data_IF_482602121270
#
_entry.id   IF_482602121270
#
_cell.length_a   1.000
_cell.length_b   1.000
_cell.length_c   1.000
_cell.angle_alpha   90.00
_cell.angle_beta   90.00
_cell.angle_gamma   90.00
#
_symmetry.space_group_name_H-M   'P 1'
#
loop_
_entity.id
_entity.type
_entity.pdbx_description
1 polymer ?
#
# COMPACT_ATOMS: atom_id res chain seq x y z
N UNK A 1 -28.30 -13.94 -6.91
CA UNK A 1 -28.01 -13.33 -5.50
C UNK A 1 -27.68 -12.02 -6.69
N UNK A 2 -28.28 -10.84 -6.25
CA UNK A 2 -27.70 -9.70 -7.20
C UNK A 2 -27.05 -8.96 -5.82
N UNK A 3 -25.82 -8.46 -6.02
CA UNK A 3 -25.04 -7.75 -6.12
C UNK A 3 -25.47 -6.22 -6.35
N UNK A 4 -26.27 -5.60 -5.68
CA UNK A 4 -26.49 -4.05 -5.72
C UNK A 4 -25.27 -3.50 -5.71
N UNK A 5 -24.20 -3.14 -6.40
CA UNK A 5 -23.20 -2.01 -6.39
C UNK A 5 -24.09 -1.28 -6.53
N UNK A 6 -23.55 -0.51 -5.04
CA UNK A 6 -23.85 0.54 -4.27
C UNK A 6 -23.79 1.89 -5.84
N UNK A 7 -24.65 2.85 -6.13
CA UNK A 7 -23.84 3.99 -6.44
C UNK A 7 -22.75 4.76 -6.20
N UNK A 8 -22.12 4.96 -4.97
CA UNK A 8 -20.82 5.35 -4.03
C UNK A 8 -19.99 4.19 -4.81
N UNK A 9 -20.29 2.90 -5.13
CA UNK A 9 -18.93 1.98 -5.44
C UNK A 9 -19.02 2.63 -7.01
N UNK A 10 -20.00 2.62 -7.53
CA UNK A 10 -19.80 2.84 -9.02
C UNK A 10 -19.12 4.44 -8.98
N UNK A 11 -19.74 5.12 -8.56
CA UNK A 11 -18.49 6.56 -8.42
C UNK A 11 -17.13 6.45 -8.53
N UNK A 12 -16.80 5.57 -7.18
CA UNK A 12 -15.76 5.16 -6.72
C UNK A 12 -14.43 4.82 -7.65
N UNK A 13 -15.31 3.41 -8.63
CA UNK A 13 -14.91 2.90 -9.88
C UNK A 13 -14.07 3.98 -10.79
N UNK A 14 -15.30 4.43 -11.18
CA UNK A 14 -14.53 5.69 -12.05
C UNK A 14 -13.81 6.87 -11.75
N UNK A 15 -13.46 7.45 -10.38
CA UNK A 15 -12.24 7.89 -9.90
C UNK A 15 -11.10 7.09 -9.81
N UNK A 16 -11.10 5.61 -9.63
CA UNK A 16 -10.00 4.94 -10.14
C UNK A 16 -9.23 4.82 -11.44
N UNK A 17 -10.51 4.74 -11.79
CA UNK A 17 -10.13 4.48 -13.85
C UNK A 17 -9.72 5.83 -14.07
N UNK A 18 -10.18 7.00 -13.46
CA UNK A 18 -9.25 8.47 -13.42
C UNK A 18 -7.58 8.31 -13.16
N UNK A 19 -7.79 8.15 -11.90
CA UNK A 19 -6.25 8.13 -11.70
C UNK A 19 -5.47 7.33 -12.07
N UNK A 20 -5.98 6.28 -13.19
CA UNK A 20 -5.12 5.31 -13.60
C UNK A 20 -4.87 5.78 -14.81
N UNK A 21 -5.54 6.96 -15.73
CA UNK A 21 -6.27 7.24 -17.24
C UNK A 21 -5.24 8.85 -17.06
N UNK A 22 -5.27 9.80 -16.26
CA UNK A 22 -4.76 10.68 -15.86
C UNK A 22 -3.47 11.32 -15.23
N UNK A 23 -3.59 10.54 -14.51
CA UNK A 23 -2.61 10.31 -13.70
C UNK A 23 -1.50 9.25 -13.28
N UNK A 24 -1.58 8.05 -14.33
CA UNK A 24 -0.54 7.51 -14.22
C UNK A 24 -0.13 6.11 -13.27
N UNK A 25 -1.63 6.37 -12.08
CA UNK A 25 -1.42 5.39 -10.85
C UNK A 25 -2.09 4.25 -11.29
N UNK A 26 -1.63 2.91 -11.66
CA UNK A 26 -1.81 1.93 -11.37
C UNK A 26 -2.72 0.91 -10.87
N UNK A 27 -3.67 0.48 -11.33
CA UNK A 27 -5.16 -0.21 -10.48
C UNK A 27 -4.51 -1.34 -10.64
N UNK A 28 -4.29 -2.29 -9.56
CA UNK A 28 -3.90 -3.32 -9.01
C UNK A 28 -5.26 -4.08 -8.59
N UNK A 29 -5.49 -5.42 -9.42
CA UNK A 29 -6.65 -6.57 -9.43
C UNK A 29 -5.67 -8.01 -8.75
N UNK A 30 -6.32 -8.24 -8.25
CA UNK A 30 -5.67 -9.90 -7.88
C UNK A 30 -4.60 -10.07 -7.14
N UNK A 31 -2.93 -11.02 -7.97
CA UNK A 31 -2.26 -11.31 -7.27
C UNK A 31 -0.86 -10.19 -7.33
N UNK A 32 -1.36 -8.66 -8.29
CA UNK A 32 -0.56 -7.88 -8.97
C UNK A 32 0.30 -7.06 -8.05
N UNK A 33 -0.26 -6.97 -6.79
CA UNK A 33 -0.12 -6.30 -5.62
C UNK A 33 1.58 -6.49 -5.15
N UNK A 34 1.81 -7.90 -5.34
CA UNK A 34 2.99 -8.07 -5.11
C UNK A 34 3.96 -8.24 -6.15
N UNK A 35 3.70 -8.42 -7.33
CA UNK A 35 4.57 -8.08 -8.45
C UNK A 35 5.05 -6.36 -8.82
N UNK A 36 4.06 -5.20 -8.23
CA UNK A 36 4.75 -4.21 -8.20
C UNK A 36 5.13 -3.82 -7.11
N UNK A 37 5.06 -4.29 -6.00
CA UNK A 37 5.59 -3.73 -5.26
C UNK A 37 7.23 -4.54 -5.20
N UNK A 38 7.40 -5.60 -5.71
CA UNK A 38 9.05 -6.33 -6.03
C UNK A 38 9.70 -5.32 -7.28
N UNK A 39 9.21 -4.55 -8.13
CA UNK A 39 9.97 -3.54 -8.52
C UNK A 39 10.81 -3.14 -7.28
N UNK A 40 12.10 -2.53 -8.43
CA UNK A 40 13.38 -1.51 -7.47
C UNK A 40 12.60 -0.24 -6.67
N UNK A 41 13.28 0.10 -6.08
CA UNK A 41 13.08 0.85 -5.52
C UNK A 41 11.62 1.26 -4.53
N UNK A 42 11.44 2.37 -4.09
CA UNK A 42 9.91 2.60 -3.59
C UNK A 42 8.54 2.45 -4.06
N UNK A 43 7.52 1.71 -3.22
CA UNK A 43 6.42 2.08 -3.61
C UNK A 43 5.49 2.03 -2.52
N UNK A 44 4.16 2.75 -3.32
CA UNK A 44 3.16 3.09 -2.38
C UNK A 44 1.80 2.22 -2.68
N UNK A 45 1.16 1.66 -2.49
CA UNK A 45 -0.52 0.92 -2.65
C UNK A 45 -0.93 1.66 -2.01
N UNK A 46 -2.68 2.30 -2.38
CA UNK A 46 -3.33 2.66 -1.65
C UNK A 46 -4.29 1.50 -1.24
N UNK A 47 -4.46 1.23 -0.04
CA UNK A 47 -5.67 0.10 -0.25
C UNK A 47 -6.79 0.53 0.44
N UNK A 48 -8.01 0.14 -0.19
CA UNK A 48 -9.01 0.98 -0.02
C UNK A 48 -10.94 -0.29 0.47
N UNK A 49 -11.41 0.93 0.86
CA UNK A 49 -12.77 -0.45 1.40
C UNK A 49 -13.78 0.01 0.56
N UNK A 50 -14.90 -0.43 0.86
CA UNK A 50 -16.31 0.25 0.39
C UNK A 50 -16.44 1.56 1.03
N UNK A 51 -16.81 2.46 -0.23
CA UNK A 51 -17.21 3.81 0.49
C UNK A 51 -18.25 3.94 1.61
N UNK A 52 -19.08 3.26 1.26
CA UNK A 52 -20.28 3.10 2.73
C UNK A 52 -19.76 2.77 3.99
N UNK A 53 -18.36 1.92 3.85
CA UNK A 53 -17.83 1.71 5.26
C UNK A 53 -16.91 2.84 5.65
N UNK A 54 -15.77 3.06 4.48
CA UNK A 54 -14.44 4.20 4.37
C UNK A 54 -14.58 5.15 3.82
N UNK A 55 -15.56 6.47 4.00
CA UNK A 55 -16.20 7.32 3.11
C UNK A 55 -15.27 8.14 2.85
N UNK A 56 -13.56 8.48 3.94
CA UNK A 56 -12.55 8.50 3.81
C UNK A 56 -11.78 8.71 2.37
N UNK A 57 -11.87 7.28 2.07
CA UNK A 57 -11.34 6.15 1.28
C UNK A 57 -11.43 7.43 -0.46
N UNK A 58 -12.74 8.44 -0.57
CA UNK A 58 -12.42 9.23 -1.71
C UNK A 58 -11.79 10.51 -1.30
N UNK A 59 -11.48 10.94 -0.30
CA UNK A 59 -10.68 12.42 0.42
C UNK A 59 -9.47 11.64 -0.25
N UNK A 60 -9.38 10.75 -0.16
CA UNK A 60 -7.86 10.30 0.19
C UNK A 60 -7.49 9.91 -1.43
N UNK A 61 -8.38 9.38 -2.23
CA UNK A 61 -8.16 8.79 -3.58
C UNK A 61 -7.91 10.14 -4.12
N UNK A 62 -8.60 11.40 -4.26
CA UNK A 62 -8.89 12.67 -4.87
C UNK A 62 -7.40 13.19 -4.52
N UNK A 63 -6.87 13.19 -3.58
CA UNK A 63 -5.77 13.87 -2.65
C UNK A 63 -4.32 13.59 -3.34
N UNK A 64 -4.62 12.24 -3.74
CA UNK A 64 -3.07 11.39 -3.72
C UNK A 64 -2.71 12.09 -4.77
N UNK A 65 -2.93 12.08 -5.77
CA UNK A 65 -2.20 12.84 -6.73
C UNK A 65 -0.90 14.32 -7.20
N UNK A 66 -2.21 14.95 -6.38
CA UNK A 66 -1.77 15.85 -5.67
C UNK A 66 -0.37 16.24 -4.72
N UNK A 67 -0.62 15.14 -3.70
CA UNK A 67 0.14 14.93 -2.87
C UNK A 67 1.63 14.26 -3.35
N UNK A 68 1.25 13.86 -4.58
CA UNK A 68 2.49 13.11 -5.02
C UNK A 68 3.50 13.87 -6.01
N UNK A 69 2.40 15.22 -6.48
CA UNK A 69 3.33 15.91 -7.49
C UNK A 69 4.26 16.85 -6.46
N UNK A 70 3.98 17.39 -5.24
CA UNK A 70 4.44 17.66 -4.22
C UNK A 70 6.16 17.03 -3.52
N UNK A 71 5.97 15.69 -3.85
CA UNK A 71 7.15 15.49 -3.51
C UNK A 71 8.36 15.31 -4.55
N UNK A 72 9.78 15.71 -4.21
CA UNK A 72 10.60 15.80 -4.57
C UNK A 72 11.00 14.31 -5.61
N UNK A 73 10.79 13.29 -5.18
CA UNK A 73 11.10 12.47 -5.93
C UNK A 73 9.60 11.17 -4.99
N UNK A 74 8.67 11.57 -6.57
CA UNK A 74 7.73 10.11 -5.76
C UNK A 74 8.13 8.79 -6.05
N UNK A 75 7.65 7.86 -5.08
CA UNK A 75 7.59 6.87 -5.22
C UNK A 75 6.62 6.30 -6.57
N UNK A 76 7.06 4.64 -6.73
CA UNK A 76 5.93 3.70 -7.68
C UNK A 76 4.75 3.68 -6.47
N UNK A 77 3.42 4.14 -7.59
CA UNK A 77 2.11 4.40 -6.80
C UNK A 77 1.21 3.73 -7.86
N UNK A 78 0.39 2.88 -6.57
CA UNK A 78 -0.64 2.01 -7.45
C UNK A 78 -2.15 2.31 -6.09
N UNK A 79 -3.28 1.78 -6.59
CA UNK A 79 -4.43 2.11 -6.05
C UNK A 79 -4.94 -0.07 -5.92
N UNK A 80 -5.19 -0.64 -4.70
CA UNK A 80 -5.26 -1.59 -5.42
C UNK A 80 -7.04 -1.77 -5.30
N UNK A 81 -7.70 -2.41 -5.76
CA UNK A 81 -9.34 -3.17 -5.88
C UNK A 81 -9.43 -3.35 -4.24
N UNK A 82 -10.91 -3.57 -4.15
CA UNK A 82 -11.44 -3.89 -2.89
C UNK A 82 -11.05 -5.67 -2.33
N UNK A 83 -10.90 -6.56 -3.72
CA UNK A 83 -10.48 -7.54 -3.07
C UNK A 83 -8.92 -7.74 -2.55
N UNK A 84 -7.90 -7.32 -3.46
CA UNK A 84 -6.38 -7.09 -3.60
C UNK A 84 -6.14 -5.60 -2.61
N UNK A 85 -6.82 -5.20 -1.44
CA UNK A 85 -6.55 -4.53 -0.76
C UNK A 85 -7.24 -5.16 0.46
N UNK A 86 -8.25 -5.82 0.67
CA UNK A 86 -8.45 -7.04 1.73
C UNK A 86 -7.46 -8.03 1.92
N UNK A 87 -7.15 -8.53 1.15
CA UNK A 87 -5.76 -9.85 0.86
C UNK A 87 -4.25 -8.95 0.96
N UNK A 88 -4.56 -7.88 1.01
CA UNK A 88 -2.66 -7.54 1.47
C UNK A 88 -3.13 -6.72 3.09
N UNK A 89 -4.54 -6.42 3.43
CA UNK A 89 -4.72 -6.04 4.98
C UNK A 89 -4.71 -6.76 5.94
N UNK A 90 -5.33 -8.15 5.20
CA UNK A 90 -5.14 -9.32 6.05
C UNK A 90 -3.25 -9.97 5.98
N UNK A 91 -2.67 -9.66 5.08
CA UNK A 91 -1.24 -9.96 5.48
C UNK A 91 -0.40 -9.01 5.98
N UNK A 92 -0.65 -8.08 5.87
CA UNK A 92 0.21 -6.67 7.07
C UNK A 92 -0.84 -6.62 7.96
N UNK A 93 -1.65 -6.55 8.77
CA UNK A 93 -2.57 -6.34 9.42
C UNK A 93 -2.79 -5.33 9.37
N UNK A 94 -3.24 -4.87 8.37
CA UNK A 94 -4.09 -3.14 8.17
C UNK A 94 -5.81 -3.40 7.96
N UNK A 95 -6.09 -3.29 9.06
CA UNK A 95 -7.29 -3.26 9.66
C UNK A 95 -8.40 -1.85 9.39
N UNK A 96 -7.52 -1.22 9.12
CA UNK A 96 -8.72 0.41 9.20
C UNK A 96 -8.15 1.00 7.60
N UNK A 97 -8.98 0.95 7.18
CA UNK A 97 -8.73 1.90 5.74
C UNK A 97 -9.61 3.15 5.51
N UNK A 98 -9.13 4.22 4.24
CA UNK A 98 -8.11 4.07 3.51
C UNK A 98 -6.46 3.66 4.27
N UNK A 99 -5.68 3.08 3.53
CA UNK A 99 -4.39 2.86 4.39
C UNK A 99 -3.47 2.89 3.28
N UNK A 100 -2.20 3.75 3.28
CA UNK A 100 -0.98 3.82 2.68
C UNK A 100 0.12 3.00 3.21
N UNK A 101 0.11 1.79 2.19
CA UNK A 101 0.91 0.65 2.38
C UNK A 101 2.42 0.92 1.70
N UNK A 102 3.73 0.96 2.49
CA UNK A 102 5.05 1.25 1.96
C UNK A 102 5.35 0.40 2.03
N UNK A 103 6.34 -0.21 0.80
CA UNK A 103 7.14 -1.25 0.33
C UNK A 103 8.51 -0.29 -0.36
N UNK A 104 10.02 -1.29 -0.15
CA UNK A 104 10.68 -1.05 -1.19
C UNK A 104 11.24 -2.35 -1.80
N UNK A 105 11.41 -2.42 -2.69
CA UNK A 105 11.77 -3.64 -3.50
C UNK A 105 11.10 -4.91 -2.85
N UNK A 106 10.02 -4.97 -2.67
CA UNK A 106 8.86 -6.04 -2.05
C UNK A 106 8.71 -6.43 -0.55
N UNK A 107 9.68 -5.43 0.06
CA UNK A 107 9.57 -5.48 1.63
C UNK A 107 9.03 -4.40 2.23
N UNK A 108 8.09 -4.69 3.66
CA UNK A 108 7.81 -3.73 4.49
C UNK A 108 8.41 -2.81 4.66
N UNK A 109 8.01 -1.43 4.67
CA UNK A 109 8.37 -0.58 5.61
C UNK A 109 7.43 -0.03 6.72
N UNK A 110 6.20 0.33 6.20
CA UNK A 110 5.20 0.60 7.23
C UNK A 110 3.54 1.18 6.28
N UNK A 111 2.89 1.10 7.29
CA UNK A 111 1.48 1.75 7.16
C UNK A 111 1.10 3.18 7.72
N UNK A 112 0.61 4.02 6.59
CA UNK A 112 -0.53 5.25 7.34
C UNK A 112 -1.56 5.19 6.74
N UNK A 113 -2.90 5.20 8.14
CA UNK A 113 -4.17 5.39 7.95
C UNK A 113 -4.50 6.29 7.88
N UNK A 114 -6.16 6.05 7.18
CA UNK A 114 -7.10 7.42 6.80
C UNK A 114 -6.77 8.48 6.35
N UNK A 115 -7.57 9.63 6.42
CA UNK A 115 -7.22 10.80 5.74
C UNK A 115 -5.99 11.68 6.60
N UNK A 116 -5.54 12.38 6.47
CA UNK A 116 -4.67 13.45 7.42
C UNK A 116 -4.69 14.75 6.53
N UNK A 117 -4.28 15.44 7.75
CA UNK A 117 -4.34 16.84 7.62
C UNK A 117 -3.36 17.32 5.98
N UNK A 118 -3.41 18.21 5.07
CA UNK A 118 -2.90 18.98 4.19
C UNK A 118 -1.08 18.94 4.67
N UNK A 119 -1.41 19.27 5.82
CA UNK A 119 0.06 19.81 6.29
C UNK A 119 0.72 18.98 7.11
N UNK A 120 0.77 17.51 7.08
CA UNK A 120 0.73 16.63 7.70
C UNK A 120 0.88 15.24 6.88
N UNK A 121 -0.04 15.28 5.30
CA UNK A 121 0.00 13.96 4.78
C UNK A 121 1.22 14.29 3.73
N UNK A 122 1.60 14.86 3.32
CA UNK A 122 2.85 15.00 2.46
C UNK A 122 4.49 14.42 3.45
N UNK A 123 4.23 15.25 4.38
CA UNK A 123 5.72 14.66 5.37
C UNK A 123 4.99 13.16 5.88
N UNK A 124 4.05 13.00 6.26
CA UNK A 124 3.88 11.45 6.64
C UNK A 124 4.22 10.55 5.51
N UNK A 125 3.82 10.85 4.41
CA UNK A 125 4.71 10.25 3.22
C UNK A 125 6.00 9.60 3.02
N UNK A 126 6.96 11.28 3.25
CA UNK A 126 8.48 11.10 3.24
C UNK A 126 8.88 10.93 4.36
N UNK A 127 8.46 10.73 5.45
CA UNK A 127 8.90 10.14 7.11
C UNK A 127 8.56 8.24 6.08
N UNK A 128 7.96 8.18 5.78
CA UNK A 128 7.61 6.85 5.40
C UNK A 128 8.62 6.52 3.53
N UNK A 129 9.11 6.73 3.17
CA UNK A 129 9.57 7.02 2.41
C UNK A 129 11.29 6.68 3.28
N UNK A 130 11.44 7.38 3.98
CA UNK A 130 13.27 7.43 4.69
C UNK A 130 12.82 6.80 5.51
N UNK A 131 12.06 5.52 6.20
CA UNK A 131 12.08 4.68 6.99
C UNK A 131 12.73 3.69 6.63
N UNK A 132 13.48 2.75 7.67
CA UNK A 132 14.19 1.89 7.02
C UNK A 132 13.03 0.72 6.65
N UNK A 133 13.55 -0.01 6.38
CA UNK A 133 12.55 -1.53 6.09
C UNK A 133 12.47 -2.28 7.04
N UNK A 134 10.95 -2.97 7.34
CA UNK A 134 10.89 -3.40 8.91
C UNK A 134 10.24 -4.80 8.56
N UNK A 135 9.92 -5.53 9.94
CA UNK A 135 9.32 -7.06 9.56
C UNK A 135 7.97 -6.63 9.42
N UNK A 136 7.55 -7.30 8.68
CA UNK A 136 5.27 -6.75 8.09
C UNK A 136 4.74 -7.57 9.52
N UNK A 137 4.00 -6.62 10.29
CA UNK A 137 3.14 -7.58 11.39
C UNK A 137 2.66 -8.69 10.35
N UNK A 138 2.64 -9.95 11.23
CA UNK A 138 1.43 -11.18 11.23
C UNK A 138 1.98 -11.70 10.09
N UNK A 139 3.57 -11.87 9.70
CA UNK A 139 4.18 -12.67 8.71
C UNK A 139 5.15 -13.53 10.16
N UNK A 140 4.21 -14.58 10.38
CA UNK A 140 5.39 -15.00 11.87
C UNK A 140 6.50 -15.40 10.99
N UNK A 141 7.91 -15.32 12.36
CA UNK A 141 9.20 -15.51 12.13
C UNK A 141 9.34 -16.74 11.33
N UNK A 142 9.84 -16.70 10.01
CA UNK A 142 10.53 -18.38 10.11
C UNK A 142 11.83 -18.29 10.41
N UNK A 143 12.20 -18.50 12.22
CA UNK A 143 12.95 -18.89 12.60
C UNK A 143 13.88 -20.13 11.73
N UNK A 144 15.07 -19.16 11.25
CA UNK A 144 15.93 -19.96 10.44
C UNK A 144 16.75 -20.54 12.22
N UNK A 145 17.03 -21.48 11.79
CA UNK A 145 17.84 -22.32 12.89
C UNK A 145 19.40 -21.51 12.43
N UNK A 146 20.04 -20.92 13.13
CA UNK A 146 21.73 -20.79 12.65
C UNK A 146 21.76 -21.84 13.34
N UNK A 147 22.86 -22.39 11.80
CA UNK A 147 23.40 -23.55 11.49
C UNK A 147 24.54 -23.39 11.80
N UNK A 148 25.07 -23.43 12.94
CA UNK A 148 26.50 -23.12 14.10
C UNK A 148 27.55 -23.61 12.72
N UNK A 149 28.47 -22.28 12.06
CA UNK A 149 29.75 -22.32 12.00
C UNK A 149 30.74 -23.11 13.32
N UNK A 150 30.96 -23.94 13.09
CA UNK A 150 31.79 -25.14 13.88
C UNK A 150 32.87 -25.78 13.82
N UNK A 151 33.84 -24.93 13.72
CA UNK A 151 35.47 -25.62 13.74
C UNK A 151 35.65 -26.76 13.09
N UNK A 152 37.01 -26.99 12.15
CA UNK A 152 38.06 -28.20 12.44
C UNK A 152 39.11 -27.39 11.69
N UNK A 153 39.95 -26.98 13.13
CA UNK A 153 41.06 -27.08 12.91
C UNK A 153 42.21 -28.29 12.07
N UNK A 154 43.09 -27.79 11.58
CA UNK A 154 43.72 -28.93 10.19
C UNK A 154 44.70 -30.11 11.44
N UNK A 155 45.13 -31.05 10.56
CA UNK A 155 46.41 -31.53 10.49
C UNK A 155 46.40 -32.32 9.27
#
# INVERSE_FOLDING_TARGET
MIEVTSPDSARLMGLLERLEHEHGIALLRGAAGDEFAAGEGDSLTLLIDDPLRAPEVWDVAVVLPEALAALPAPPRVAVADMATSRALGERFDVRRYPAMLFRRAGDYVGVVHGMLDWDAFVPAIVGMLAAPVQRAPGIGVPVRPAGAGGCSSGA
#
